data_IF_798233093276
#
_entry.id   IF_798233093276
#
_cell.length_a   1.000
_cell.length_b   1.000
_cell.length_c   1.000
_cell.angle_alpha   90.00
_cell.angle_beta   90.00
_cell.angle_gamma   90.00
#
_symmetry.space_group_name_H-M   'P 1'
#
loop_
_entity.id
_entity.type
_entity.pdbx_description
1 polymer ?
#
# COMPACT_ATOMS: atom_id res chain seq x y z
N UNK A 1 -6.46 19.96 -0.72
CA UNK A 1 -5.52 19.40 -1.90
C UNK A 1 -5.18 17.84 -0.94
N UNK A 2 -5.57 16.56 -2.01
CA UNK A 2 -5.14 15.35 -1.54
C UNK A 2 -4.12 14.58 -2.04
N UNK A 3 -3.10 14.07 -1.56
CA UNK A 3 -2.04 13.43 -1.78
C UNK A 3 -2.61 12.08 -1.18
N UNK A 4 -2.52 11.25 -2.39
CA UNK A 4 -2.49 9.67 -2.32
C UNK A 4 -0.95 8.87 -2.50
N UNK A 5 -0.78 8.11 -2.04
CA UNK A 5 0.77 7.22 -1.66
C UNK A 5 0.60 6.04 -1.85
N UNK A 6 0.63 5.10 -2.21
CA UNK A 6 0.89 3.20 -2.61
C UNK A 6 2.12 3.52 -3.54
N UNK A 7 2.71 2.55 -2.35
CA UNK A 7 4.23 2.50 -3.04
C UNK A 7 4.83 1.50 -1.39
N UNK A 8 5.54 0.29 -2.07
CA UNK A 8 6.29 -0.59 -0.31
C UNK A 8 6.46 -2.07 -1.37
N UNK A 9 5.89 -2.39 -2.33
CA UNK A 9 5.88 -3.71 -3.02
C UNK A 9 7.30 -4.12 -3.76
N UNK A 10 7.94 -2.92 -3.82
CA UNK A 10 9.33 -2.92 -4.81
C UNK A 10 10.45 -2.73 -3.51
N UNK A 11 9.75 -2.88 -2.32
CA UNK A 11 10.99 -2.42 -1.27
C UNK A 11 11.38 -3.47 -0.14
N UNK A 12 9.93 -4.61 -0.35
CA UNK A 12 10.25 -5.94 -0.26
C UNK A 12 11.44 -6.49 -0.31
N UNK A 13 12.59 -6.86 0.39
CA UNK A 13 13.63 -7.32 0.51
C UNK A 13 14.00 -8.23 1.53
N UNK A 14 15.06 -8.86 1.74
CA UNK A 14 15.06 -9.62 2.73
C UNK A 14 15.60 -8.99 4.12
N UNK A 15 16.39 -7.56 4.04
CA UNK A 15 17.12 -7.13 4.69
C UNK A 15 16.61 -5.84 5.50
N UNK A 16 15.38 -5.43 4.77
CA UNK A 16 14.33 -3.82 5.43
C UNK A 16 13.03 -4.89 6.45
N UNK A 17 13.51 -4.53 7.26
CA UNK A 17 11.93 -4.15 8.14
C UNK A 17 10.71 -3.80 8.22
N UNK A 18 9.76 -4.13 8.92
CA UNK A 18 8.98 -3.08 8.67
C UNK A 18 9.16 -2.19 9.62
N UNK A 19 9.90 -1.55 10.56
CA UNK A 19 9.85 -1.15 11.58
C UNK A 19 11.13 0.34 10.47
N UNK A 20 12.35 -0.28 9.77
CA UNK A 20 12.84 0.33 9.03
C UNK A 20 12.46 1.31 7.88
N UNK A 21 11.08 0.24 7.51
CA UNK A 21 10.66 0.65 5.85
C UNK A 21 9.80 1.94 6.73
N UNK A 22 9.14 2.05 7.88
CA UNK A 22 8.03 2.97 8.60
C UNK A 22 8.89 4.48 9.35
N UNK A 23 10.27 3.75 9.07
CA UNK A 23 11.07 5.04 9.61
C UNK A 23 11.33 5.87 8.46
N UNK A 24 11.60 4.97 7.61
CA UNK A 24 11.92 6.22 6.14
C UNK A 24 10.46 6.80 5.53
N UNK A 25 9.32 6.21 6.08
CA UNK A 25 8.23 6.15 5.06
C UNK A 25 8.07 7.58 6.05
N UNK A 26 7.94 7.76 7.22
CA UNK A 26 7.94 8.66 8.41
C UNK A 26 8.50 10.05 7.93
N UNK A 27 10.08 9.82 7.22
CA UNK A 27 10.64 11.08 7.06
C UNK A 27 9.91 11.65 5.77
N UNK A 28 9.79 10.87 5.13
CA UNK A 28 9.18 10.84 3.48
C UNK A 28 7.79 12.08 3.75
N UNK A 29 6.98 11.56 4.70
CA UNK A 29 5.56 11.77 5.26
C UNK A 29 5.94 13.80 6.11
N UNK A 30 6.93 13.84 6.67
CA UNK A 30 7.01 14.78 7.31
C UNK A 30 8.13 15.83 5.74
N UNK A 31 8.84 15.48 4.94
CA UNK A 31 9.09 16.04 3.97
C UNK A 31 7.62 17.04 3.05
N UNK A 32 6.89 16.19 2.76
CA UNK A 32 5.90 16.57 2.34
C UNK A 32 4.81 17.03 2.85
N UNK A 33 4.77 16.81 4.18
CA UNK A 33 4.14 18.03 5.59
C UNK A 33 4.40 19.63 5.61
N UNK A 34 5.85 19.43 5.49
CA UNK A 34 6.66 20.91 5.75
C UNK A 34 6.49 21.34 3.66
N UNK A 35 6.43 20.71 3.04
CA UNK A 35 6.44 21.72 1.97
C UNK A 35 4.73 21.80 1.15
N UNK A 36 3.59 21.16 2.20
CA UNK A 36 2.92 21.40 1.75
C UNK A 36 1.46 20.79 3.05
N UNK A 37 1.59 22.43 3.64
CA UNK A 37 1.28 21.80 5.27
C UNK A 37 -0.72 20.90 5.38
N UNK A 38 -0.95 22.45 4.18
CA UNK A 38 -2.38 21.82 4.01
C UNK A 38 -2.76 21.08 3.23
N UNK A 39 -2.17 20.02 2.84
CA UNK A 39 -2.57 18.40 2.19
C UNK A 39 -2.88 17.63 3.07
N UNK A 40 -4.16 16.93 2.82
CA UNK A 40 -4.50 15.87 3.10
C UNK A 40 -3.57 14.46 2.62
N UNK A 41 -3.00 13.96 3.26
CA UNK A 41 -2.22 12.48 2.70
C UNK A 41 -3.28 11.42 2.94
N UNK A 42 -2.94 10.36 2.08
CA UNK A 42 -3.99 9.17 2.06
C UNK A 42 -2.62 7.94 1.93
N UNK A 43 -1.90 7.09 2.97
CA UNK A 43 -0.90 6.17 1.99
C UNK A 43 -2.42 4.83 1.80
N UNK A 44 -1.58 4.15 1.23
CA UNK A 44 -2.67 3.10 0.65
C UNK A 44 -1.91 2.00 1.14
N UNK A 45 -2.80 1.08 1.28
CA UNK A 45 -2.16 -0.36 1.53
C UNK A 45 -1.44 -1.25 0.72
N UNK A 46 -0.11 -1.65 1.03
CA UNK A 46 0.64 -2.68 0.29
C UNK A 46 -0.35 -3.36 -0.49
N UNK A 47 -0.63 -4.11 -1.79
CA UNK A 47 -1.49 -4.73 -2.72
C UNK A 47 -0.64 -6.30 -2.08
N UNK A 48 -1.79 -7.37 -2.06
CA UNK A 48 -1.16 -8.78 -1.96
C UNK A 48 -0.54 -9.37 -3.52
N UNK A 49 0.34 -10.01 -3.84
CA UNK A 49 0.56 -10.69 -4.89
C UNK A 49 0.04 -12.33 -5.04
N UNK A 50 -0.12 -12.70 -6.07
CA UNK A 50 -0.46 -14.06 -6.50
C UNK A 50 0.83 -14.89 -6.16
N UNK A 51 0.21 -16.35 -5.55
CA UNK A 51 1.40 -17.67 -5.32
C UNK A 51 2.40 -17.70 -6.19
N UNK A 52 2.11 -17.59 -7.91
CA UNK A 52 3.16 -16.96 -8.62
C UNK A 52 4.47 -15.79 -8.29
N UNK A 53 3.91 -15.14 -8.37
CA UNK A 53 5.12 -14.17 -7.89
C UNK A 53 5.63 -14.47 -6.57
N UNK A 54 4.91 -15.28 -5.26
CA UNK A 54 5.54 -14.97 -3.98
C UNK A 54 6.53 -16.66 -4.74
N UNK A 55 6.27 -17.53 -5.31
CA UNK A 55 7.18 -18.33 -6.04
C UNK A 55 9.06 -17.33 -6.83
N UNK A 56 8.66 -16.70 -6.90
CA UNK A 56 9.85 -15.96 -7.84
C UNK A 56 10.47 -14.89 -7.05
N UNK A 57 9.83 -14.44 -6.10
CA UNK A 57 10.03 -12.96 -4.89
C UNK A 57 9.80 -14.28 -3.52
N UNK A 58 10.20 -14.87 -2.72
CA UNK A 58 9.82 -15.12 -1.46
C UNK A 58 9.13 -14.12 -0.58
N UNK A 59 10.34 -12.89 -0.67
CA UNK A 59 9.83 -11.90 0.35
C UNK A 59 8.74 -11.32 0.78
N UNK A 60 8.32 -10.98 -0.89
CA UNK A 60 6.52 -10.36 -1.59
C UNK A 60 5.51 -11.60 -1.26
N UNK A 61 5.57 -11.85 0.17
CA UNK A 61 4.76 -12.93 0.59
C UNK A 61 3.39 -12.26 1.48
N UNK A 62 2.49 -12.68 1.37
CA UNK A 62 1.23 -12.29 2.61
C UNK A 62 1.49 -11.93 3.72
N UNK A 63 2.11 -12.80 4.39
CA UNK A 63 2.43 -12.55 5.79
C UNK A 63 3.52 -11.43 5.98
N UNK A 64 4.49 -11.32 5.38
CA UNK A 64 5.11 -9.98 5.11
C UNK A 64 4.69 -8.50 4.80
N UNK A 65 3.63 -8.49 3.98
CA UNK A 65 2.78 -8.23 3.03
C UNK A 65 1.92 -7.23 4.55
N UNK A 66 1.19 -8.24 5.00
CA UNK A 66 0.27 -7.57 6.24
C UNK A 66 1.22 -7.01 7.70
N UNK A 67 2.48 -7.81 7.53
CA UNK A 67 3.39 -7.25 8.91
C UNK A 67 3.78 -5.72 8.58
N UNK A 68 4.16 -5.32 7.47
CA UNK A 68 4.52 -3.73 6.97
C UNK A 68 2.82 -2.96 6.63
N UNK A 69 1.87 -3.15 6.21
CA UNK A 69 0.63 -3.06 6.14
C UNK A 69 0.70 -2.49 7.68
N UNK A 70 0.41 -3.59 8.86
CA UNK A 70 0.29 -3.19 10.16
C UNK A 70 1.19 -1.99 10.81
N UNK A 71 2.39 -2.31 10.33
CA UNK A 71 3.19 -0.92 10.34
C UNK A 71 2.64 0.36 9.76
N UNK A 72 2.95 0.32 8.46
CA UNK A 72 2.24 1.47 7.83
C UNK A 72 0.77 1.98 8.71
N UNK A 73 0.06 1.59 9.14
CA UNK A 73 -1.58 2.03 9.25
C UNK A 73 -0.80 2.46 11.42
N UNK A 74 0.05 1.81 11.74
CA UNK A 74 0.35 2.12 13.48
C UNK A 74 0.88 3.46 12.64
N UNK A 75 2.13 3.92 11.81
CA UNK A 75 2.96 5.20 11.72
C UNK A 75 1.70 6.53 10.88
N UNK A 76 0.99 5.67 10.37
CA UNK A 76 -0.78 7.07 9.90
C UNK A 76 -0.71 7.31 11.23
N UNK A 77 -1.56 6.54 11.63
CA UNK A 77 -2.04 6.96 13.43
C UNK A 77 -1.22 7.64 14.01
N UNK A 78 0.23 7.69 14.11
CA UNK A 78 1.24 8.41 14.81
C UNK A 78 1.26 10.04 14.38
N UNK A 79 1.32 9.62 12.99
CA UNK A 79 1.21 10.77 12.17
C UNK A 79 0.04 11.58 11.63
N UNK A 80 -0.79 11.00 12.70
CA UNK A 80 -2.47 11.82 12.26
C UNK A 80 -2.49 11.85 10.86
N UNK A 81 -2.59 10.99 9.78
CA UNK A 81 -2.25 10.79 8.60
C UNK A 81 -3.35 9.82 7.95
N UNK A 82 -4.13 9.72 7.24
CA UNK A 82 -4.97 8.90 6.88
C UNK A 82 -4.39 7.80 5.94
N UNK A 83 -4.98 6.31 6.86
CA UNK A 83 -4.50 4.82 6.07
C UNK A 83 -6.02 4.14 5.09
N UNK A 84 -5.53 4.00 4.57
CA UNK A 84 -6.75 3.52 3.06
C UNK A 84 -6.43 2.21 2.82
N UNK A 85 -7.20 0.93 3.00
CA UNK A 85 -6.48 -0.40 2.90
C UNK A 85 -7.80 -1.22 1.30
N UNK A 86 -6.89 0.07 0.55
CA UNK A 86 -7.05 -0.47 -0.75
C UNK A 86 -7.22 -2.80 -1.27
N UNK A 87 -6.52 -2.99 -0.49
CA UNK A 87 -6.00 -4.46 -0.56
C UNK A 87 -7.41 -4.80 -0.42
N UNK A 88 -8.56 -4.64 0.18
CA UNK A 88 -9.63 -5.29 0.77
C UNK A 88 -10.78 -5.45 -1.18
N UNK A 89 -10.14 -4.42 -1.59
CA UNK A 89 -10.70 -4.58 -3.14
C UNK A 89 -10.82 -5.93 -3.99
N UNK A 90 -9.54 -6.29 -3.80
CA UNK A 90 -8.78 -7.32 -4.13
C UNK A 90 -9.68 -9.17 -3.55
N UNK A 91 -9.95 -8.97 -2.02
CA UNK A 91 -10.68 -9.45 -1.44
C UNK A 91 -11.88 -10.30 -1.49
N UNK A 92 -12.81 -8.63 -2.50
CA UNK A 92 -14.22 -8.63 -2.50
C UNK A 92 -14.60 -8.95 -3.59
N UNK A 93 -13.33 -8.60 -4.92
CA UNK A 93 -13.90 -9.13 -6.57
C UNK A 93 -14.02 -10.55 -6.44
N UNK A 94 -13.88 -11.43 -5.60
CA UNK A 94 -14.21 -13.05 -6.18
C UNK A 94 -13.92 -13.59 -7.39
N UNK A 95 -12.22 -12.12 -8.16
CA UNK A 95 -12.30 -13.00 -9.90
C UNK A 95 -10.33 -12.82 -9.33
N UNK A 96 -9.93 -13.20 -10.17
CA UNK A 96 -8.07 -13.16 -10.24
C UNK A 96 -7.88 -12.24 -10.89
N UNK A 97 -7.42 -10.86 -10.67
CA UNK A 97 -7.34 -9.38 -10.76
C UNK A 97 -5.87 -9.17 -11.23
N UNK A 98 -5.02 -10.31 -10.94
CA UNK A 98 -3.30 -10.47 -11.58
C UNK A 98 -3.39 -10.43 -12.77
N UNK A 99 -2.85 -9.88 -13.11
CA UNK A 99 -1.45 -9.65 -14.58
C UNK A 99 -1.00 -11.03 -14.85
N UNK A 100 -0.41 -11.88 -15.65
CA UNK A 100 0.34 -12.82 -15.58
C UNK A 100 1.34 -12.74 -14.94
N UNK A 101 2.65 -12.03 -14.24
CA UNK A 101 3.61 -11.98 -13.78
C UNK A 101 2.86 -11.67 -11.87
N UNK A 102 1.85 -11.97 -11.88
CA UNK A 102 0.88 -11.96 -10.53
C UNK A 102 1.45 -10.58 -9.80
N UNK A 103 1.61 -9.52 -9.90
CA UNK A 103 2.19 -8.22 -9.22
C UNK A 103 1.44 -7.31 -9.62
N UNK A 104 1.31 -7.34 -10.67
CA UNK A 104 0.61 -6.51 -11.27
C UNK A 104 -0.84 -6.66 -11.80
N UNK A 105 -1.72 -5.74 -12.06
CA UNK A 105 -3.14 -6.13 -11.90
C UNK A 105 -3.65 -5.50 -13.42
N UNK A 106 -5.24 -6.02 -13.65
CA UNK A 106 -5.52 -6.29 -14.98
C UNK A 106 -6.28 -5.12 -15.03
N UNK A 107 -6.85 -4.62 -15.95
CA UNK A 107 -7.68 -3.05 -15.94
C UNK A 107 -8.77 -3.03 -15.41
N UNK A 108 -9.51 -4.21 -14.84
CA UNK A 108 -10.83 -3.81 -14.15
C UNK A 108 -10.34 -4.24 -12.37
N UNK A 109 -9.38 -3.61 -12.40
CA UNK A 109 -9.18 -3.51 -10.80
C UNK A 109 -8.45 -1.88 -10.68
N UNK A 110 -8.46 -1.46 -11.66
CA UNK A 110 -8.27 0.09 -11.88
C UNK A 110 -8.96 0.76 -11.27
N UNK A 111 -10.54 0.40 -12.06
CA UNK A 111 -11.76 0.35 -11.88
C UNK A 111 -12.14 0.73 -10.28
N UNK A 112 -12.19 -0.97 -9.89
CA UNK A 112 -12.54 -1.08 -8.66
C UNK A 112 -11.63 0.16 -7.19
N UNK A 113 -10.25 0.13 -7.56
CA UNK A 113 -9.38 0.72 -6.74
C UNK A 113 -9.75 2.48 -6.70
N UNK A 114 -10.17 3.13 -8.13
CA UNK A 114 -10.61 4.20 -8.18
C UNK A 114 -11.95 4.59 -7.28
N UNK A 115 -13.11 3.66 -7.64
CA UNK A 115 -14.42 3.72 -6.74
C UNK A 115 -14.07 3.58 -5.22
N UNK A 116 -13.23 3.03 -5.02
CA UNK A 116 -12.98 2.17 -3.91
C UNK A 116 -12.16 4.04 -3.16
N UNK A 117 -11.54 4.11 -3.79
CA UNK A 117 -10.65 5.43 -3.23
C UNK A 117 -11.51 6.71 -3.45
N UNK A 118 -12.80 7.24 -4.76
CA UNK A 118 -13.79 8.36 -4.40
C UNK A 118 -14.78 7.79 -3.28
N UNK A 119 -14.79 6.48 -2.26
CA UNK A 119 -15.89 6.52 -2.00
C UNK A 119 -15.41 6.49 -0.11
N UNK A 120 -14.09 6.32 -0.12
CA UNK A 120 -13.33 6.01 1.46
C UNK A 120 -12.72 7.42 1.52
N UNK A 121 -12.60 8.03 0.56
CA UNK A 121 -11.82 9.44 0.96
C UNK A 121 -12.62 10.82 0.62
N UNK A 122 -11.93 11.72 1.09
CA UNK A 122 -12.91 13.49 0.91
C UNK A 122 -11.76 14.07 0.52
#
# INVERSE_FOLDING_TARGET
>A
KNIYILFGANDMDAKLSSEMFTQRYEKFIKNIKAKSPNSKIYIQSILPVSDKAVKSKPYLNSARINEFNNALKKMAKKEDINYVNIASVLKDANVDLHEGDGIHFKYQFYILWLNYLADNTK
#
